data_IF_303502871898
#
_entry.id   IF_303502871898
#
_cell.length_a   1.000
_cell.length_b   1.000
_cell.length_c   1.000
_cell.angle_alpha   90.00
_cell.angle_beta   90.00
_cell.angle_gamma   90.00
#
_symmetry.space_group_name_H-M   'P 1'
#
loop_
_entity.id
_entity.type
_entity.pdbx_description
1 polymer ?
#
# COMPACT_ATOMS: atom_id res chain seq x y z
N UNK A 1 6.93 4.70 -9.19
CA UNK A 1 6.18 3.91 -10.06
C UNK A 1 6.84 3.04 -10.56
N UNK A 2 6.50 1.64 -9.76
CA UNK A 2 6.96 0.18 -10.37
C UNK A 2 5.65 -0.57 -10.84
N UNK A 3 5.52 -0.63 -11.93
CA UNK A 3 4.87 -1.08 -12.52
C UNK A 3 5.71 -2.94 -13.60
N UNK A 4 4.75 -4.29 -12.75
CA UNK A 4 5.93 -5.34 -12.68
C UNK A 4 5.98 -5.82 -13.95
N UNK A 5 6.95 -6.27 -14.52
CA UNK A 5 7.81 -7.67 -13.64
C UNK A 5 8.96 -6.99 -13.73
N UNK A 6 9.76 -6.31 -12.75
CA UNK A 6 10.68 -6.04 -12.90
C UNK A 6 12.02 -6.84 -12.28
N UNK A 7 12.40 -8.16 -12.44
CA UNK A 7 13.85 -9.02 -11.77
C UNK A 7 14.74 -8.10 -12.82
N UNK A 8 15.49 -7.31 -12.20
CA UNK A 8 17.07 -6.62 -13.47
C UNK A 8 17.65 -7.04 -12.44
N UNK A 9 19.03 -7.45 -13.00
CA UNK A 9 20.35 -7.92 -12.11
C UNK A 9 20.55 -6.40 -11.57
N UNK A 10 20.83 -6.62 -10.51
CA UNK A 10 21.25 -5.63 -9.73
C UNK A 10 22.70 -5.08 -9.56
N UNK A 11 23.29 -4.40 -10.61
CA UNK A 11 24.74 -3.70 -10.92
C UNK A 11 25.29 -3.75 -9.38
N UNK A 12 26.79 -3.44 -9.48
CA UNK A 12 27.44 -3.17 -8.69
C UNK A 12 27.36 -1.37 -8.32
N UNK A 13 26.49 -0.57 -9.49
CA UNK A 13 26.04 0.63 -8.56
C UNK A 13 25.11 1.16 -8.34
N UNK A 14 24.18 -0.35 -7.60
CA UNK A 14 22.70 -0.31 -7.47
C UNK A 14 21.88 -0.15 -8.66
N UNK A 15 22.01 -0.02 -9.74
CA UNK A 15 20.84 0.15 -10.95
C UNK A 15 20.21 -0.92 -10.92
N UNK A 16 19.58 -1.29 -11.90
CA UNK A 16 18.68 -2.57 -11.91
C UNK A 16 18.86 -2.15 -13.66
N UNK A 17 19.35 -3.68 -14.29
CA UNK A 17 19.40 -3.80 -15.55
C UNK A 17 18.21 -4.87 -15.67
N UNK A 18 17.04 -4.75 -16.93
CA UNK A 18 16.01 -6.08 -17.17
C UNK A 18 17.33 -7.28 -18.29
N UNK A 19 16.85 -8.25 -17.13
CA UNK A 19 17.15 -9.49 -17.61
C UNK A 19 16.35 -10.15 -18.41
N UNK A 20 15.40 -9.56 -19.27
CA UNK A 20 14.51 -10.07 -19.94
C UNK A 20 13.78 -11.48 -20.06
N UNK A 21 13.83 -11.99 -18.71
CA UNK A 21 12.93 -12.96 -18.17
C UNK A 21 11.74 -12.48 -17.44
N UNK A 22 10.46 -13.30 -18.70
CA UNK A 22 9.35 -12.93 -18.16
C UNK A 22 8.70 -13.92 -17.77
N UNK A 23 8.47 -14.24 -15.99
CA UNK A 23 8.03 -15.29 -15.26
C UNK A 23 6.45 -14.96 -16.00
N UNK A 24 5.96 -16.22 -16.19
CA UNK A 24 4.22 -16.40 -16.77
C UNK A 24 3.84 -16.91 -15.39
N UNK A 25 3.91 -16.00 -14.06
CA UNK A 25 2.97 -16.23 -12.97
C UNK A 25 2.80 -14.73 -12.02
N UNK A 26 1.74 -13.92 -12.56
CA UNK A 26 0.65 -13.99 -11.82
C UNK A 26 0.86 -13.11 -10.14
N UNK A 27 2.10 -12.87 -9.68
CA UNK A 27 2.62 -12.08 -8.28
C UNK A 27 2.32 -10.51 -8.78
N UNK A 28 1.07 -10.11 -8.28
CA UNK A 28 0.57 -8.68 -8.22
C UNK A 28 1.38 -8.22 -6.98
N UNK A 29 2.65 -8.07 -7.20
CA UNK A 29 2.70 -7.26 -6.25
C UNK A 29 3.26 -5.70 -6.68
N UNK A 30 2.58 -4.91 -6.42
CA UNK A 30 2.98 -3.55 -6.60
C UNK A 30 3.51 -2.60 -5.26
N UNK A 31 3.61 -1.28 -5.62
CA UNK A 31 4.28 -0.95 -4.56
C UNK A 31 5.32 0.37 -5.23
N UNK A 32 5.38 1.63 -4.03
CA UNK A 32 6.18 2.91 -4.55
C UNK A 32 6.51 3.60 -2.88
N UNK A 33 7.01 4.86 -2.89
CA UNK A 33 7.61 5.92 -2.23
C UNK A 33 6.91 6.79 -2.18
N UNK A 34 6.45 7.48 -0.89
CA UNK A 34 6.25 8.78 -0.96
C UNK A 34 6.23 9.50 0.29
N UNK A 35 6.91 10.50 0.21
CA UNK A 35 7.99 11.37 0.77
C UNK A 35 8.84 10.36 1.70
N UNK A 36 8.14 10.22 3.24
CA UNK A 36 9.38 9.46 4.27
C UNK A 36 8.34 8.11 4.39
N UNK A 37 7.73 7.70 3.43
CA UNK A 37 6.77 6.27 3.42
C UNK A 37 7.03 5.51 2.39
N UNK A 38 7.05 4.23 2.46
CA UNK A 38 7.26 3.01 1.39
C UNK A 38 5.29 2.44 1.95
N UNK A 39 5.04 2.13 0.55
CA UNK A 39 3.95 1.05 0.51
C UNK A 39 3.96 -0.23 -0.49
N UNK A 40 3.18 -1.43 -0.22
CA UNK A 40 3.30 -2.25 -0.58
C UNK A 40 1.58 -2.89 -1.16
N UNK A 41 1.21 -3.41 -2.28
CA UNK A 41 -0.02 -4.05 -1.92
C UNK A 41 0.36 -5.61 -2.58
N UNK A 42 0.03 -6.74 -2.11
CA UNK A 42 0.00 -8.02 -2.06
C UNK A 42 -1.04 -8.62 -1.54
N UNK A 43 -1.12 -9.99 -1.78
CA UNK A 43 -2.01 -10.77 -0.60
C UNK A 43 -1.59 -10.99 0.35
N UNK A 44 -2.89 -10.66 1.39
CA UNK A 44 -2.51 -11.42 2.80
C UNK A 44 -1.39 -12.86 3.30
N UNK A 45 -0.86 -12.50 3.95
CA UNK A 45 -0.03 -14.08 4.22
C UNK A 45 -1.00 -14.82 4.59
N UNK A 46 -0.74 -16.46 5.07
CA UNK A 46 -1.66 -17.32 5.39
C UNK A 46 -0.11 -17.80 6.55
N UNK A 47 0.92 -17.16 6.85
CA UNK A 47 1.66 -18.25 7.32
C UNK A 47 2.62 -18.99 6.63
N UNK A 48 1.65 -19.65 5.63
CA UNK A 48 2.56 -20.42 5.23
C UNK A 48 3.90 -20.61 4.02
N UNK A 49 4.18 -19.32 4.20
CA UNK A 49 5.47 -18.91 3.00
C UNK A 49 6.58 -19.09 4.01
N UNK A 50 7.55 -18.27 3.33
CA UNK A 50 9.08 -18.29 4.34
C UNK A 50 8.89 -17.42 4.84
N UNK A 51 8.21 -16.12 4.75
CA UNK A 51 8.28 -15.16 5.57
C UNK A 51 6.96 -14.94 6.67
N UNK A 52 6.56 -15.88 6.84
CA UNK A 52 5.61 -16.46 7.86
C UNK A 52 4.31 -15.72 7.27
N UNK A 53 3.82 -14.96 8.96
CA UNK A 53 3.05 -13.45 8.80
C UNK A 53 3.65 -12.26 7.70
N UNK A 54 4.97 -12.12 7.95
CA UNK A 54 5.34 -10.98 7.30
C UNK A 54 4.50 -10.12 6.03
N UNK A 55 4.06 -9.09 6.03
CA UNK A 55 4.16 -8.37 7.15
C UNK A 55 3.16 -7.87 7.98
N UNK A 56 2.50 -9.07 8.61
CA UNK A 56 1.42 -8.61 9.83
C UNK A 56 2.47 -9.26 10.88
N UNK A 57 2.01 -8.69 12.13
CA UNK A 57 2.66 -8.86 13.13
C UNK A 57 2.40 -10.15 14.09
N UNK A 58 1.49 -11.08 13.44
CA UNK A 58 2.06 -12.36 13.69
C UNK A 58 0.17 -13.26 12.64
N UNK A 59 -0.75 -14.18 13.36
CA UNK A 59 -1.73 -14.68 12.93
C UNK A 59 -2.60 -13.63 12.83
N UNK A 60 -3.41 -13.09 11.84
CA UNK A 60 -4.86 -12.75 12.02
C UNK A 60 -5.80 -13.22 10.79
N UNK A 61 -7.16 -13.01 11.95
CA UNK A 61 -8.10 -14.09 11.40
C UNK A 61 -8.90 -12.95 10.44
N UNK A 62 -8.90 -13.18 9.21
CA UNK A 62 -9.95 -12.32 8.30
C UNK A 62 -11.21 -13.11 7.20
N UNK A 63 -12.00 -12.73 7.20
CA UNK A 63 -13.16 -13.58 6.25
C UNK A 63 -12.42 -13.71 5.19
N UNK A 64 -12.53 -15.29 4.77
CA UNK A 64 -11.86 -15.11 3.63
C UNK A 64 -12.83 -15.60 2.11
N UNK A 65 -14.11 -15.16 2.96
CA UNK A 65 -15.16 -15.13 1.87
C UNK A 65 -14.91 -13.99 0.78
N UNK A 66 -14.80 -12.73 2.01
CA UNK A 66 -14.60 -11.71 0.92
C UNK A 66 -12.96 -10.99 0.21
N UNK A 67 -13.04 -11.11 -0.67
CA UNK A 67 -11.42 -11.08 -1.57
C UNK A 67 -11.27 -9.57 -1.43
N UNK A 68 -9.36 -9.27 -0.72
CA UNK A 68 -9.22 -8.35 -0.69
C UNK A 68 -7.82 -8.22 -0.90
N UNK A 69 -6.81 -7.19 -1.25
CA UNK A 69 -5.35 -6.78 -1.35
C UNK A 69 -5.05 -5.99 -0.04
N UNK A 70 -3.92 -6.75 1.14
CA UNK A 70 -3.42 -6.45 2.09
C UNK A 70 -2.22 -5.31 1.19
N UNK A 71 -3.33 -3.85 1.88
CA UNK A 71 -2.10 -2.39 1.44
C UNK A 71 -0.96 -2.37 2.85
N UNK A 72 0.19 -2.38 2.64
CA UNK A 72 1.02 -2.20 3.80
C UNK A 72 1.76 -0.89 4.08
N UNK A 73 1.53 -0.21 4.75
CA UNK A 73 2.72 1.55 4.83
C UNK A 73 3.59 1.18 5.80
N UNK A 74 5.06 1.39 5.46
CA UNK A 74 6.30 1.02 6.02
C UNK A 74 7.04 2.29 6.03
N UNK A 75 7.36 2.44 7.26
CA UNK A 75 8.55 3.72 7.32
C UNK A 75 9.82 3.47 6.32
N UNK A 76 9.87 4.78 5.56
CA UNK A 76 10.49 4.68 4.47
C UNK A 76 12.18 4.83 4.60
N UNK A 77 12.10 4.85 5.93
CA UNK A 77 13.63 5.06 6.66
C UNK A 77 14.09 3.75 6.83
N UNK A 78 13.13 3.03 7.84
CA UNK A 78 13.49 1.47 8.12
C UNK A 78 13.30 0.38 7.33
N UNK A 79 11.96 0.47 6.22
CA UNK A 79 11.30 -0.38 6.23
C UNK A 79 10.73 -1.35 6.85
N UNK A 80 10.52 -0.89 8.33
CA UNK A 80 9.34 -1.35 9.09
C UNK A 80 7.72 -1.44 8.83
N UNK A 81 7.11 -2.34 8.67
CA UNK A 81 5.36 -1.88 8.52
C UNK A 81 5.24 -1.57 10.02
N UNK A 82 4.26 -0.16 9.55
CA UNK A 82 4.07 0.63 10.79
C UNK A 82 2.37 -0.02 10.54
N UNK A 83 1.28 -0.35 9.85
CA UNK A 83 0.43 -1.00 9.75
C UNK A 83 -0.08 -1.47 8.14
N UNK A 84 -0.73 -2.45 7.97
CA UNK A 84 -1.30 -3.27 6.92
C UNK A 84 -2.83 -3.15 6.79
N UNK A 85 -3.37 -2.30 6.33
CA UNK A 85 -5.43 -2.59 5.78
C UNK A 85 -5.62 -3.56 4.46
N UNK A 86 -6.82 -3.61 4.60
CA UNK A 86 -7.95 -4.43 3.37
C UNK A 86 -8.06 -3.68 2.27
N UNK A 87 -7.68 -3.54 1.42
CA UNK A 87 -7.86 -2.93 -0.09
C UNK A 87 -8.59 -3.82 -1.06
N UNK A 88 -9.15 -2.95 -2.04
CA UNK A 88 -10.12 -3.97 -2.90
C UNK A 88 -9.60 -3.87 -4.52
N UNK A 89 -7.93 -3.38 -4.54
CA UNK A 89 -7.76 -2.73 -5.50
C UNK A 89 -6.33 -3.45 -5.56
N UNK A 90 -5.52 -3.73 -6.70
CA UNK A 90 -4.19 -3.90 -6.87
C UNK A 90 -3.46 -3.01 -7.26
N UNK A 91 -3.79 -1.88 -7.96
CA UNK A 91 -3.45 -0.44 -8.52
C UNK A 91 -4.15 0.90 -8.20
N UNK A 92 -4.01 1.07 -6.56
CA UNK A 92 -4.40 2.28 -6.10
C UNK A 92 -2.96 3.47 -6.59
N UNK A 93 -3.80 4.59 -6.43
CA UNK A 93 -3.06 6.23 -6.19
C UNK A 93 -2.71 6.39 -4.87
N UNK A 94 -1.67 6.71 -4.45
CA UNK A 94 -1.65 6.63 -3.09
C UNK A 94 -0.90 8.48 -2.35
N UNK A 95 -0.67 8.67 -1.91
CA UNK A 95 -0.81 10.04 -1.10
C UNK A 95 -0.56 10.02 0.18
N UNK A 96 0.73 10.56 1.05
CA UNK A 96 0.60 10.77 2.22
C UNK A 96 1.08 11.74 2.73
N UNK A 97 -0.01 12.64 3.85
CA UNK A 97 0.95 14.39 4.30
C UNK A 97 1.62 13.84 5.17
N UNK A 98 2.08 15.02 5.95
CA UNK A 98 3.40 15.00 7.05
C UNK A 98 3.24 14.08 8.27
N UNK A 99 1.89 14.46 8.34
CA UNK A 99 0.93 13.65 9.49
C UNK A 99 0.47 12.20 9.55
N UNK A 100 1.02 11.85 8.41
CA UNK A 100 0.78 9.80 8.21
C UNK A 100 -0.34 9.68 7.91
N UNK A 101 -1.35 10.83 7.21
CA UNK A 101 -2.74 10.88 6.81
C UNK A 101 -2.67 9.75 5.22
N UNK A 102 -2.81 8.64 5.05
CA UNK A 102 -3.07 8.14 4.03
C UNK A 102 -4.21 8.35 3.14
N UNK A 103 -4.32 8.70 2.16
CA UNK A 103 -4.88 8.83 1.38
C UNK A 103 -5.12 7.65 -0.66
N UNK A 104 -5.77 6.86 -0.46
CA UNK A 104 -6.02 5.94 -1.24
C UNK A 104 -7.16 5.98 -2.20
N UNK A 105 -6.76 6.06 -3.85
CA UNK A 105 -7.79 6.16 -4.88
C UNK A 105 -7.76 5.10 -5.39
N UNK A 106 -8.77 4.25 -5.68
CA UNK A 106 -8.88 3.94 -7.24
C UNK A 106 -10.18 3.69 -7.58
N UNK A 107 -10.58 2.44 -9.22
CA UNK A 107 -11.53 2.24 -9.20
C UNK A 107 -12.62 2.10 -8.08
N UNK A 108 -13.76 2.22 -7.33
CA UNK A 108 -14.48 2.62 -6.45
C UNK A 108 -14.51 3.34 -5.47
N UNK A 109 -13.61 4.56 -5.86
CA UNK A 109 -13.46 5.53 -4.47
C UNK A 109 -12.02 5.82 -3.64
N UNK A 110 -12.63 6.94 -3.15
CA UNK A 110 -11.13 7.67 -2.36
C UNK A 110 -11.70 7.20 -1.11
N UNK A 111 -10.43 6.45 -0.02
CA UNK A 111 -10.39 5.81 1.45
C UNK A 111 -9.34 6.57 1.96
N UNK A 112 -9.36 6.91 3.37
CA UNK A 112 -8.33 7.41 4.34
C UNK A 112 -8.01 6.15 5.21
N UNK A 113 -7.23 6.75 6.20
CA UNK A 113 -6.47 6.06 6.94
C UNK A 113 -4.84 6.75 7.48
N UNK A 114 -4.59 6.51 8.71
CA UNK A 114 -3.17 6.90 9.62
C UNK A 114 -2.32 5.53 9.28
N UNK A 115 -0.82 6.32 9.30
CA UNK A 115 0.32 5.29 9.22
C UNK A 115 0.22 4.54 10.84
N UNK A 116 -0.26 5.27 11.72
CA UNK A 116 -0.45 4.09 13.14
C UNK A 116 -2.04 3.37 13.32
N UNK A 117 -2.42 3.16 12.29
CA UNK A 117 -4.24 3.13 12.16
C UNK A 117 -3.45 1.03 12.77
N UNK A 118 -4.98 0.87 13.44
CA UNK A 118 -4.91 -0.47 13.80
C UNK A 118 -4.68 -1.82 12.67
N UNK A 119 -3.99 -2.32 12.86
CA UNK A 119 -3.69 -3.75 11.15
C UNK A 119 -5.06 -4.27 11.31
N UNK A 120 -5.30 -4.21 9.98
CA UNK A 120 -6.17 -5.02 9.24
C UNK A 120 -7.35 -4.37 9.40
N UNK A 121 -7.57 -3.37 9.95
CA UNK A 121 -8.36 -2.21 9.93
C UNK A 121 -8.76 -2.06 8.87
N UNK A 122 -9.91 -1.82 8.32
CA UNK A 122 -11.07 -1.37 6.70
C UNK A 122 -10.71 0.26 6.99
N UNK A 123 -10.37 0.41 5.95
CA UNK A 123 -10.08 1.70 5.36
C UNK A 123 -11.58 3.06 5.80
N UNK A 124 -11.65 4.09 6.05
CA UNK A 124 -12.61 4.57 5.80
C UNK A 124 -12.95 5.50 4.39
N UNK A 125 -14.16 5.46 4.23
CA UNK A 125 -14.66 6.66 3.04
C UNK A 125 -13.96 7.76 2.81
N UNK A 126 -13.23 8.42 2.21
CA UNK A 126 -13.28 9.88 2.11
C UNK A 126 -14.02 10.70 1.18
N UNK A 127 -15.58 11.32 2.41
CA UNK A 127 -16.03 12.43 1.48
C UNK A 127 -15.16 13.30 0.93
N UNK A 128 -15.07 13.32 -0.62
CA UNK A 128 -13.91 14.21 -1.33
C UNK A 128 -14.98 15.53 -1.46
N UNK A 129 -16.35 15.46 -1.46
CA UNK A 129 -17.42 16.66 -1.54
C UNK A 129 -17.25 17.67 -0.37
N UNK A 130 -17.49 17.14 1.22
CA UNK A 130 -16.96 17.67 2.25
C UNK A 130 -15.77 18.30 2.25
N UNK A 131 -14.43 17.25 1.79
CA UNK A 131 -13.52 18.58 1.60
C UNK A 131 -12.98 19.02 1.23
N UNK A 132 -13.72 19.59 -0.10
CA UNK A 132 -13.57 20.66 -1.13
C UNK A 132 -14.20 21.52 -0.58
N UNK A 133 -15.65 21.67 0.41
CA UNK A 133 -16.53 22.58 0.85
C UNK A 133 -15.30 23.23 1.92
N UNK A 134 -14.78 22.76 2.95
CA UNK A 134 -14.03 23.54 3.71
C UNK A 134 -12.93 24.36 3.06
N UNK A 135 -12.23 23.18 2.53
CA UNK A 135 -10.89 24.35 1.49
C UNK A 135 -11.30 25.56 1.21
N UNK A 136 -12.41 25.25 -0.03
CA UNK A 136 -12.82 26.63 -0.40
C UNK A 136 -13.23 27.77 0.91
N UNK A 137 -13.87 27.12 1.85
CA UNK A 137 -14.21 28.36 3.02
C UNK A 137 -12.55 28.47 3.89
N UNK A 138 -11.44 27.73 3.84
CA UNK A 138 -10.49 28.34 4.60
C UNK A 138 -9.48 29.04 3.65
N UNK A 139 -9.55 29.73 2.40
CA UNK A 139 -9.49 30.40 1.64
C UNK A 139 -10.19 31.98 1.36
N UNK A 140 -11.09 31.33 2.38
CA UNK A 140 -11.79 32.98 2.05
C UNK A 140 -11.59 34.19 3.08
N UNK A 141 -10.84 33.08 3.94
CA UNK A 141 -10.31 33.82 5.51
C UNK A 141 -8.96 34.47 4.95
#
# INVERSE_FOLDING_TARGET
MVQGPDIGVVQADLSLRPDGTIWPTGRHFFGGQVGDYAWTIAHPPDGTGPAGWWPLPGPVTYDRTEQFWLLTIYSGRTFLPLTSVPVRTTRPSITIDSRGRIAVTARGGSKTFQADWPVMQWPTELDVAGLLDRAADDRAD
#
